data_IF_839270839167
#
_entry.id   IF_839270839167
#
_cell.length_a   1.000
_cell.length_b   1.000
_cell.length_c   1.000
_cell.angle_alpha   90.00
_cell.angle_beta   90.00
_cell.angle_gamma   90.00
#
_symmetry.space_group_name_H-M   'P 1'
#
loop_
_entity.id
_entity.type
_entity.pdbx_description
1 polymer ?
#
# COMPACT_ATOMS: atom_id res chain seq x y z
N UNK A 1 21.04 2.55 2.98
CA UNK A 1 21.18 1.71 4.12
C UNK A 1 19.81 1.51 5.36
N UNK A 2 19.17 2.37 5.50
CA UNK A 2 17.66 2.25 5.77
C UNK A 2 16.85 1.23 5.47
N UNK A 3 16.91 1.46 4.41
CA UNK A 3 15.51 0.46 3.95
C UNK A 3 15.94 -0.82 3.68
N UNK A 4 17.24 -1.36 3.07
CA UNK A 4 17.93 -2.84 3.51
C UNK A 4 17.85 -2.87 4.41
N UNK A 5 17.90 -2.50 5.98
CA UNK A 5 17.78 -3.32 7.49
C UNK A 5 16.07 -2.86 7.75
N UNK A 6 15.13 -2.59 7.01
CA UNK A 6 13.85 -2.94 7.47
C UNK A 6 13.67 -4.12 6.72
N UNK A 7 13.59 -4.62 5.38
CA UNK A 7 13.42 -5.65 4.79
C UNK A 7 14.28 -7.27 5.63
N UNK A 8 15.45 -6.42 5.98
CA UNK A 8 16.20 -7.68 6.75
C UNK A 8 15.31 -8.15 8.24
N UNK A 9 15.18 -6.73 8.97
CA UNK A 9 14.18 -7.50 10.21
C UNK A 9 13.14 -7.76 10.09
N UNK A 10 12.49 -7.48 9.02
CA UNK A 10 10.93 -8.28 8.55
C UNK A 10 11.36 -9.10 8.11
N UNK A 11 12.15 -10.11 7.40
CA UNK A 11 12.67 -11.59 7.51
C UNK A 11 13.40 -12.26 8.29
N UNK A 12 13.58 -11.70 9.44
CA UNK A 12 14.39 -12.33 10.61
C UNK A 12 12.62 -12.26 11.68
N UNK A 13 11.60 -11.52 11.48
CA UNK A 13 10.73 -11.65 12.61
C UNK A 13 9.61 -12.61 11.65
N UNK A 14 10.05 -12.68 10.40
CA UNK A 14 8.86 -13.86 9.87
C UNK A 14 9.66 -15.20 10.26
N UNK A 15 10.93 -15.20 10.07
CA UNK A 15 11.86 -16.63 10.75
C UNK A 15 11.68 -17.05 12.06
N UNK A 16 11.65 -16.29 12.74
CA UNK A 16 11.45 -16.02 14.30
C UNK A 16 10.12 -16.45 14.73
N UNK A 17 8.79 -16.36 14.24
CA UNK A 17 7.28 -16.11 14.65
C UNK A 17 6.67 -17.31 13.92
N UNK A 18 6.87 -18.16 14.52
CA UNK A 18 5.87 -19.69 13.49
C UNK A 18 4.24 -18.95 13.05
N UNK A 19 3.45 -17.95 14.10
CA UNK A 19 2.45 -17.19 13.55
C UNK A 19 2.57 -16.82 12.60
N UNK A 20 3.37 -15.68 12.54
CA UNK A 20 3.66 -14.73 11.12
C UNK A 20 4.39 -15.72 9.94
N UNK A 21 4.95 -17.28 10.27
CA UNK A 21 5.16 -18.13 8.89
C UNK A 21 3.95 -18.45 8.43
N UNK A 22 2.69 -18.92 9.04
CA UNK A 22 1.60 -19.27 8.96
C UNK A 22 0.65 -18.59 8.10
N UNK A 23 1.00 -17.50 8.47
CA UNK A 23 0.20 -16.27 7.36
C UNK A 23 0.77 -15.88 6.26
N UNK A 24 2.21 -16.12 6.04
CA UNK A 24 2.97 -15.91 5.02
C UNK A 24 2.86 -17.09 4.18
N UNK A 25 2.42 -18.20 4.25
CA UNK A 25 2.26 -19.39 3.73
C UNK A 25 0.79 -19.18 3.23
N UNK A 26 -0.16 -18.99 4.27
CA UNK A 26 -1.50 -17.99 3.13
C UNK A 26 -0.91 -16.88 2.26
N UNK A 27 -0.52 -16.44 2.49
CA UNK A 27 0.13 -15.25 1.23
C UNK A 27 0.59 -15.76 0.48
N UNK A 28 1.50 -16.71 -0.29
CA UNK A 28 1.82 -17.40 -1.28
C UNK A 28 1.04 -18.23 -1.92
N UNK A 29 -0.38 -18.50 -0.98
CA UNK A 29 -1.41 -19.12 -1.56
C UNK A 29 -2.35 -18.72 -2.41
N UNK A 30 -2.42 -17.24 -2.60
CA UNK A 30 -3.21 -16.05 -2.65
C UNK A 30 -2.98 -16.15 -4.75
N UNK A 31 -4.08 -16.16 -5.17
CA UNK A 31 -4.17 -16.30 -6.83
C UNK A 31 -2.95 -14.93 -7.49
N UNK A 32 -2.87 -13.74 -7.11
CA UNK A 32 -2.53 -12.84 -7.36
C UNK A 32 -0.79 -12.87 -7.16
N UNK A 33 -0.72 -13.90 -6.47
CA UNK A 33 0.94 -14.51 -6.31
C UNK A 33 1.68 -14.73 -7.32
N UNK A 34 0.64 -15.73 -8.03
CA UNK A 34 1.45 -15.99 -9.64
C UNK A 34 2.04 -14.58 -10.63
N UNK A 35 1.47 -13.35 -10.65
CA UNK A 35 1.44 -12.74 -11.15
C UNK A 35 2.31 -11.23 -10.55
N UNK A 36 3.03 -11.58 -9.26
CA UNK A 36 3.89 -10.86 -8.55
C UNK A 36 5.11 -9.92 -9.39
N UNK A 37 5.77 -11.14 -10.04
CA UNK A 37 6.59 -10.50 -10.94
C UNK A 37 6.17 -9.73 -12.20
N UNK A 38 5.51 -10.28 -13.20
CA UNK A 38 4.41 -9.31 -14.25
C UNK A 38 4.30 -8.09 -13.76
N UNK A 39 3.69 -8.08 -12.39
CA UNK A 39 2.79 -6.52 -11.87
C UNK A 39 3.91 -5.72 -11.76
N UNK A 40 5.08 -6.04 -10.93
CA UNK A 40 6.74 -5.57 -10.66
C UNK A 40 6.69 -5.08 -11.85
N UNK A 41 7.08 -5.44 -12.87
CA UNK A 41 7.85 -5.53 -14.35
C UNK A 41 7.03 -4.47 -14.33
N UNK A 42 5.53 -4.25 -14.65
CA UNK A 42 4.87 -3.38 -15.37
C UNK A 42 4.87 -1.93 -14.55
N UNK A 43 5.05 -1.90 -13.34
CA UNK A 43 5.05 -0.96 -12.34
C UNK A 43 6.22 -0.35 -12.67
N UNK A 44 7.48 -0.95 -12.71
CA UNK A 44 8.97 -0.42 -13.03
C UNK A 44 9.22 0.04 -14.54
N UNK A 45 8.21 -0.18 -15.58
CA UNK A 45 8.02 0.02 -17.06
C UNK A 45 7.33 1.15 -17.43
N UNK A 46 6.11 1.39 -16.91
CA UNK A 46 5.45 2.11 -17.09
C UNK A 46 4.43 3.03 -15.98
N UNK A 47 4.48 4.34 -16.31
CA UNK A 47 4.01 5.59 -15.26
C UNK A 47 2.59 5.00 -14.41
N UNK A 48 1.61 4.43 -15.44
CA UNK A 48 0.36 4.00 -15.19
C UNK A 48 0.39 2.25 -15.74
N UNK A 49 -0.38 2.05 -14.40
CA UNK A 49 -0.58 0.24 -14.83
C UNK A 49 -1.79 -0.10 -14.36
N UNK A 50 -3.06 -0.65 -14.60
CA UNK A 50 -3.95 -1.57 -14.38
C UNK A 50 -3.74 -2.92 -14.02
N UNK A 51 -4.09 -3.17 -12.43
CA UNK A 51 -4.14 -4.77 -12.20
C UNK A 51 -5.50 -4.94 -12.36
N UNK A 52 -6.05 -5.62 -13.07
CA UNK A 52 -7.12 -6.18 -12.94
C UNK A 52 -7.31 -7.67 -12.34
N UNK A 53 -8.17 -8.82 -11.89
CA UNK A 53 -8.50 -9.66 -11.15
C UNK A 53 -9.53 -9.57 -10.45
N UNK A 54 -9.75 -11.06 -10.23
CA UNK A 54 -11.37 -11.29 -9.66
C UNK A 54 -11.19 -11.57 -7.97
N UNK A 55 -12.72 -10.84 -7.60
CA UNK A 55 -12.30 -10.36 -5.84
C UNK A 55 -11.54 -11.59 -5.29
N UNK A 56 -10.84 -10.91 -3.86
CA UNK A 56 -10.69 -12.37 -3.31
C UNK A 56 -9.35 -12.87 -3.82
N UNK A 57 -9.12 -12.42 -4.92
CA UNK A 57 -7.59 -13.03 -5.21
C UNK A 57 -6.13 -12.48 -4.28
N UNK A 58 -6.22 -11.30 -3.62
CA UNK A 58 -5.60 -10.82 -3.22
C UNK A 58 -4.70 -9.37 -3.65
N UNK A 59 -5.60 -8.46 -4.66
CA UNK A 59 -5.08 -7.39 -5.02
C UNK A 59 -4.65 -6.30 -3.69
N UNK A 60 -5.95 -5.74 -3.52
CA UNK A 60 -5.87 -4.93 -2.12
C UNK A 60 -4.88 -5.11 -0.62
N UNK A 61 -4.15 -6.47 -0.82
CA UNK A 61 -3.78 -6.49 0.36
C UNK A 61 -2.32 -6.71 -0.40
N UNK A 62 -1.89 -7.33 -1.38
CA UNK A 62 -0.37 -7.98 -1.64
C UNK A 62 -0.17 -6.94 -2.58
N UNK A 63 -1.02 -6.75 -3.35
CA UNK A 63 -0.08 -5.48 -4.71
C UNK A 63 0.89 -3.92 -4.00
N UNK A 64 -0.03 -3.48 -2.84
CA UNK A 64 0.80 -2.66 -2.21
C UNK A 64 1.73 -3.04 -1.40
N UNK A 65 2.30 -4.29 -0.72
CA UNK A 65 3.25 -4.29 -0.45
C UNK A 65 4.28 -5.28 -1.20
N UNK A 66 4.01 -5.67 -2.02
CA UNK A 66 5.06 -6.09 -3.62
C UNK A 66 5.70 -5.20 -4.33
N UNK A 67 5.05 -3.91 -4.06
CA UNK A 67 5.89 -2.37 -4.56
C UNK A 67 6.34 -1.74 -3.57
N UNK A 68 6.26 -2.02 -2.28
CA UNK A 68 6.91 -1.65 -1.12
C UNK A 68 8.08 -2.93 -0.86
N UNK A 69 7.83 -3.91 -0.98
CA UNK A 69 8.94 -4.56 -0.77
C UNK A 69 9.91 -4.89 -1.72
N UNK A 70 9.96 -4.58 -2.76
CA UNK A 70 10.68 -4.37 -4.16
C UNK A 70 11.34 -3.22 -4.28
N UNK A 71 10.72 -2.14 -3.96
CA UNK A 71 11.62 -1.09 -3.40
C UNK A 71 12.58 -1.04 -2.54
N UNK A 72 12.59 -1.85 -1.00
CA UNK A 72 13.37 -1.69 -0.26
C UNK A 72 14.69 -2.71 -0.67
N UNK A 73 14.14 -3.87 -1.26
CA UNK A 73 14.81 -5.02 -2.19
C UNK A 73 16.32 -4.25 -2.84
N UNK A 74 15.43 -3.08 -3.57
CA UNK A 74 16.64 -2.61 -4.50
C UNK A 74 17.15 -1.04 -3.90
N UNK A 75 17.03 -1.02 -2.48
CA UNK A 75 17.52 -0.02 -1.72
C UNK A 75 17.05 0.91 -1.77
N UNK A 76 15.41 1.56 -2.75
CA UNK A 76 14.97 2.88 -2.63
C UNK A 76 13.93 2.95 -1.60
N UNK A 77 13.59 3.87 -0.89
CA UNK A 77 13.13 4.62 -0.27
C UNK A 77 11.40 4.27 -0.58
N UNK A 78 10.55 4.33 -0.05
CA UNK A 78 8.87 4.28 -0.85
C UNK A 78 8.55 5.13 0.05
N UNK A 79 7.30 5.71 -0.46
CA UNK A 79 6.03 6.58 0.50
C UNK A 79 4.78 6.26 -0.75
N UNK A 80 3.97 5.27 -0.26
CA UNK A 80 2.91 4.58 -0.60
C UNK A 80 1.71 5.00 -0.39
N UNK A 81 0.84 5.44 -0.93
CA UNK A 81 -0.89 6.17 -1.20
C UNK A 81 -1.59 4.98 -1.50
N UNK A 82 -2.51 4.01 -0.79
CA UNK A 82 -3.70 2.95 -1.33
C UNK A 82 -4.90 4.24 -0.77
N UNK A 83 -5.27 4.53 -1.70
CA UNK A 83 -7.32 4.80 -1.51
C UNK A 83 -7.70 3.81 -1.57
N UNK A 84 -8.83 3.84 -0.80
CA UNK A 84 -10.29 3.12 -0.41
C UNK A 84 -11.20 3.77 -0.25
N UNK A 85 -12.50 3.32 -1.10
CA UNK A 85 -13.56 4.03 -1.43
C UNK A 85 -14.64 3.72 0.02
N UNK A 86 -14.26 2.85 1.24
CA UNK A 86 -14.91 3.28 2.72
C UNK A 86 -13.69 3.29 3.35
N UNK A 87 -14.50 4.21 4.71
CA UNK A 87 -13.58 4.24 5.62
C UNK A 87 -13.51 2.93 6.32
N UNK A 88 -14.14 2.29 7.00
CA UNK A 88 -14.31 0.71 7.23
C UNK A 88 -12.92 -0.38 6.36
N UNK A 89 -13.21 -0.18 5.24
CA UNK A 89 -12.58 -0.78 4.49
C UNK A 89 -10.53 -0.02 4.37
N UNK A 90 -10.25 1.16 4.44
CA UNK A 90 -9.24 1.63 4.53
C UNK A 90 -8.73 0.85 6.02
N UNK A 91 -9.53 0.94 7.01
CA UNK A 91 -8.91 0.34 8.16
C UNK A 91 -8.54 -1.28 8.10
N UNK A 92 -9.31 -1.43 7.70
CA UNK A 92 -9.44 -3.28 7.99
C UNK A 92 -8.65 -3.45 7.32
N UNK A 93 -7.98 -3.13 6.10
CA UNK A 93 -7.04 -3.40 5.15
C UNK A 93 -5.73 -3.23 5.99
N UNK A 94 -5.69 -1.75 5.85
CA UNK A 94 -4.44 -1.81 6.94
C UNK A 94 -3.78 -2.34 7.94
N UNK A 95 -5.28 -2.14 8.78
CA UNK A 95 -4.27 -3.32 9.97
C UNK A 95 -4.29 -4.86 9.25
N UNK A 96 -5.13 -5.65 8.38
CA UNK A 96 -4.79 -6.87 7.91
C UNK A 96 -3.09 -6.65 7.64
N UNK A 97 -2.66 -5.55 6.70
CA UNK A 97 -1.13 -5.90 6.17
C UNK A 97 -0.45 -5.31 7.38
N UNK A 98 -0.66 -4.66 8.36
CA UNK A 98 0.30 -4.97 9.45
C UNK A 98 0.44 -5.84 9.96
N UNK A 99 -0.58 -6.81 10.31
CA UNK A 99 -0.49 -7.85 10.95
C UNK A 99 -0.28 -9.04 9.94
N UNK A 100 -0.26 -8.94 8.59
CA UNK A 100 0.63 -9.56 8.06
C UNK A 100 2.45 -9.54 7.93
N UNK A 101 2.98 -8.14 8.22
CA UNK A 101 4.14 -8.09 8.48
C UNK A 101 4.77 -8.19 9.85
N UNK A 102 3.59 -8.59 10.51
CA UNK A 102 3.78 -8.72 11.96
C UNK A 102 3.82 -7.44 12.58
N UNK A 103 3.57 -6.76 12.63
CA UNK A 103 3.40 -4.74 12.88
C UNK A 103 2.10 -4.65 13.64
N UNK A 104 2.19 -3.51 14.46
CA UNK A 104 0.98 -2.65 15.04
C UNK A 104 1.13 -1.80 13.84
N UNK A 105 -0.92 -1.39 13.70
CA UNK A 105 -0.79 -0.38 13.05
C UNK A 105 -0.80 0.74 13.87
N UNK A 106 0.01 1.74 12.37
CA UNK A 106 0.28 3.20 12.94
C UNK A 106 1.53 3.43 13.97
N UNK A 107 2.35 2.20 14.28
CA UNK A 107 3.59 2.44 14.79
C UNK A 107 4.98 2.14 13.88
N UNK A 108 4.35 1.83 12.89
CA UNK A 108 6.07 1.08 12.09
C UNK A 108 5.67 1.82 10.32
N UNK A 109 5.63 0.57 9.17
CA UNK A 109 5.83 0.68 8.14
C UNK A 109 4.13 1.20 7.34
N UNK A 110 3.00 0.43 8.39
CA UNK A 110 1.58 0.67 7.73
C UNK A 110 0.96 1.42 8.68
N UNK A 111 0.25 2.08 8.15
CA UNK A 111 -0.91 3.16 8.94
C UNK A 111 -2.31 3.27 7.76
N UNK A 112 -2.97 4.50 8.57
CA UNK A 112 -4.07 4.78 7.65
C UNK A 112 -4.60 6.15 8.24
N UNK A 113 -5.02 7.01 7.44
CA UNK A 113 -5.98 8.33 7.64
C UNK A 113 -7.19 8.39 6.84
N UNK A 114 -8.16 8.68 7.44
CA UNK A 114 -9.40 8.67 6.91
C UNK A 114 -9.70 10.01 8.13
N UNK A 115 -11.29 10.41 7.54
CA UNK A 115 -11.70 11.92 7.99
C UNK A 115 -12.03 11.55 9.43
N UNK A 116 -11.35 12.70 9.87
CA UNK A 116 -11.19 12.90 12.01
C UNK A 116 -10.12 11.66 12.10
N UNK A 117 -9.99 10.83 11.97
CA UNK A 117 -8.79 9.67 12.35
C UNK A 117 -7.84 9.73 11.88
N UNK A 118 -6.39 9.31 12.58
CA UNK A 118 -4.80 9.15 11.85
C UNK A 118 -4.44 8.53 12.44
N UNK A 119 -4.00 6.76 12.39
CA UNK A 119 -3.04 6.31 12.67
C UNK A 119 -1.53 5.96 12.23
N UNK A 120 -1.16 6.70 12.27
CA UNK A 120 0.18 7.24 10.86
C UNK A 120 1.76 7.23 12.06
N UNK A 121 3.00 6.22 11.31
CA UNK A 121 3.77 6.85 12.19
C UNK A 121 4.63 7.50 11.69
N UNK A 122 5.88 7.99 11.87
CA UNK A 122 7.34 8.66 11.07
C UNK A 122 7.74 7.96 10.21
N UNK A 123 7.72 6.35 10.70
CA UNK A 123 8.44 5.55 9.48
C UNK A 123 7.48 4.87 8.36
N UNK A 124 6.08 5.56 8.56
CA UNK A 124 5.05 5.34 7.61
C UNK A 124 5.33 5.08 6.18
N UNK A 125 5.45 4.18 5.12
CA UNK A 125 5.67 3.64 3.57
C UNK A 125 4.90 3.35 3.08
N UNK A 126 3.30 3.06 3.95
CA UNK A 126 2.70 2.42 3.45
C UNK A 126 1.26 3.55 3.82
N UNK A 127 0.58 4.13 3.71
CA UNK A 127 -0.46 4.76 4.25
C UNK A 127 -1.98 4.32 3.30
N UNK A 128 -2.76 3.65 3.93
CA UNK A 128 -3.95 3.75 3.33
C UNK A 128 -5.39 4.59 3.91
N UNK A 129 -5.80 5.12 2.68
CA UNK A 129 -6.82 6.64 3.08
C UNK A 129 -7.91 6.57 2.28
N UNK A 130 -8.99 7.49 2.64
CA UNK A 130 -9.97 7.28 1.50
C UNK A 130 -9.70 8.21 0.60
N UNK A 131 -10.66 7.82 -0.60
CA UNK A 131 -10.46 9.09 -1.73
C UNK A 131 -10.52 10.27 -1.03
N UNK A 132 -11.17 10.61 -0.86
CA UNK A 132 -11.42 12.17 -0.40
C UNK A 132 -10.54 12.63 0.80
N UNK A 133 -9.77 12.01 1.89
CA UNK A 133 -8.72 12.17 2.05
C UNK A 133 -7.63 12.52 0.90
N UNK A 134 -6.93 11.71 0.09
CA UNK A 134 -6.21 11.98 -0.71
C UNK A 134 -6.19 13.05 -1.45
N UNK A 135 -7.46 13.15 -2.05
CA UNK A 135 -7.42 14.27 -3.11
C UNK A 135 -7.61 15.81 -2.60
N UNK A 136 -8.12 15.98 -1.17
CA UNK A 136 -7.96 16.81 -0.16
C UNK A 136 -6.43 17.29 -0.03
N UNK A 137 -5.67 16.03 0.21
CA UNK A 137 -4.35 16.25 0.20
C UNK A 137 -3.39 17.18 -0.83
N UNK A 138 -4.35 16.34 -2.32
CA UNK A 138 -3.68 16.90 -3.52
C UNK A 138 -3.93 18.35 -3.97
N UNK A 139 -5.05 18.56 -3.24
CA UNK A 139 -5.26 20.25 -3.94
C UNK A 139 -5.39 21.27 -2.30
N UNK A 140 -4.62 20.56 -1.84
CA UNK A 140 -4.60 22.03 -0.68
C UNK A 140 -2.81 22.73 -1.39
N UNK A 141 -2.79 23.56 -0.52
CA UNK A 141 -1.24 24.56 -0.52
C UNK A 141 -0.49 23.92 -0.56
N UNK A 142 -0.10 22.84 0.38
CA UNK A 142 1.05 21.87 0.46
C UNK A 142 1.05 20.59 -0.72
N UNK A 143 0.27 20.70 -1.66
CA UNK A 143 0.11 19.34 -3.00
C UNK A 143 1.62 19.62 -3.15
N UNK A 144 2.21 20.47 -3.49
CA UNK A 144 3.74 20.14 -4.62
C UNK A 144 4.68 19.43 -3.83
N UNK A 145 4.83 19.43 -2.23
CA UNK A 145 5.53 18.36 -1.37
C UNK A 145 5.66 17.09 -0.91
N UNK A 146 3.59 17.21 -1.14
CA UNK A 146 3.05 15.71 -0.99
C UNK A 146 3.85 14.94 -2.11
N UNK A 147 3.23 15.79 -3.65
CA UNK A 147 3.49 15.26 -4.39
C UNK A 147 5.07 14.75 -5.29
N UNK A 148 6.47 15.46 -4.30
CA UNK A 148 7.29 15.43 -4.48
C UNK A 148 7.88 14.09 -3.24
N UNK A 149 7.16 13.57 -2.26
CA UNK A 149 7.25 13.03 -1.48
C UNK A 149 7.10 11.67 -1.71
N UNK A 150 5.40 11.33 -2.47
CA UNK A 150 5.16 10.11 -2.83
C UNK A 150 5.76 9.25 -4.29
N UNK A 151 5.97 8.29 -3.87
CA UNK A 151 6.49 7.34 -5.09
C UNK A 151 5.15 6.80 -5.85
N UNK A 152 4.33 6.04 -5.03
CA UNK A 152 3.30 5.56 -6.20
C UNK A 152 1.72 6.03 -5.13
N UNK A 153 1.17 6.04 -6.09
CA UNK A 153 -0.53 6.13 -5.82
C UNK A 153 -0.91 5.12 -6.00
N UNK A 154 -2.01 4.14 -5.45
CA UNK A 154 -2.69 3.27 -5.79
C UNK A 154 -4.20 3.64 -5.82
N UNK A 155 -5.05 3.12 -6.46
CA UNK A 155 -6.57 3.69 -6.33
C UNK A 155 -6.96 2.15 -6.70
N UNK A 156 -7.36 1.90 -5.49
CA UNK A 156 -8.63 0.43 -5.25
C UNK A 156 -9.66 0.82 -5.35
N UNK A 157 -10.30 -0.77 -5.88
CA UNK A 157 -11.26 -0.67 -6.17
C UNK A 157 -12.17 0.31 -6.78
N UNK A 158 -11.44 0.22 -8.15
CA UNK A 158 -12.04 1.75 -9.31
C UNK A 158 -13.94 1.44 -9.53
N UNK A 159 -13.88 0.14 -9.81
CA UNK A 159 -14.85 0.12 -10.16
C UNK A 159 -16.56 0.21 -9.56
N UNK A 160 -16.01 0.95 -7.91
CA UNK A 160 -16.99 1.38 -7.57
C UNK A 160 -17.44 2.89 -7.88
N UNK A 161 -16.65 3.60 -8.48
CA UNK A 161 -17.31 4.68 -9.38
C UNK A 161 -17.39 5.66 -8.05
N UNK A 162 -16.74 5.73 -7.12
CA UNK A 162 -16.42 6.87 -6.11
C UNK A 162 -16.09 8.48 -6.71
N UNK A 163 -17.24 9.14 -6.82
CA UNK A 163 -16.81 10.64 -6.75
C UNK A 163 -15.41 11.33 -7.23
N UNK A 164 -15.05 10.86 -5.62
CA UNK A 164 -13.15 11.20 -5.63
C UNK A 164 -12.51 10.36 -6.02
N UNK A 165 -12.77 9.23 -6.35
CA UNK A 165 -11.60 8.44 -7.38
C UNK A 165 -11.49 8.71 -8.38
N UNK A 166 -12.91 9.13 -9.22
CA UNK A 166 -12.70 9.47 -10.57
C UNK A 166 -12.31 10.82 -10.50
N UNK A 167 -12.31 11.89 -9.84
CA UNK A 167 -11.85 13.03 -9.85
C UNK A 167 -9.95 13.06 -9.37
N UNK A 168 -9.81 12.09 -8.59
CA UNK A 168 -8.06 11.48 -8.48
C UNK A 168 -7.26 11.21 -10.07
N UNK A 169 -8.44 10.43 -10.55
CA UNK A 169 -7.80 9.65 -11.89
C UNK A 169 -7.66 10.73 -13.05
N UNK A 170 -8.81 11.75 -12.81
CA UNK A 170 -8.28 13.12 -13.73
C UNK A 170 -6.98 14.11 -13.25
N UNK A 171 -6.75 14.52 -11.79
CA UNK A 171 -5.72 15.15 -11.15
C UNK A 171 -4.70 14.58 -11.49
N UNK A 172 -4.54 13.33 -11.23
CA UNK A 172 -3.15 12.30 -11.57
C UNK A 172 -2.52 11.96 -13.01
N UNK A 173 -3.46 12.26 -13.67
CA UNK A 173 -3.10 12.50 -15.37
C UNK A 173 -2.20 13.89 -15.85
#
# INVERSE_FOLDING_TARGET
EATNARAARLRAKIASDTSLAAIQTKREQLPVREFKDAILNAVRANQVVLVAGSTGCGKTTQVPQYVLDDAWANGRGASIVCTQPRRISAMTVSERIANERGESIGQSTVGYQIRLESRVSADCSLLFCTSGVLLRRLTSEASDTLCESLTHIIIDELHERDLFADFLTIILK
#
